data_IF_237657456792
#
_entry.id   IF_237657456792
#
_cell.length_a   1.000
_cell.length_b   1.000
_cell.length_c   1.000
_cell.angle_alpha   90.00
_cell.angle_beta   90.00
_cell.angle_gamma   90.00
#
_symmetry.space_group_name_H-M   'P 1'
#
loop_
_entity.id
_entity.type
_entity.pdbx_description
1 polymer ?
#
# COMPACT_ATOMS: atom_id res chain seq x y z
N UNK A 1 14.87 -4.38 -11.54
CA UNK A 1 14.22 -4.25 -9.80
C UNK A 1 14.42 -2.57 -9.17
N UNK A 2 13.58 -1.84 -9.13
CA UNK A 2 13.56 -0.89 -8.70
C UNK A 2 13.83 -0.27 -7.19
N UNK A 3 14.61 0.79 -7.20
CA UNK A 3 14.89 1.05 -5.92
C UNK A 3 13.23 1.84 -4.76
N UNK A 4 13.34 1.31 -4.09
CA UNK A 4 12.16 1.82 -3.07
C UNK A 4 12.90 2.67 -1.92
N UNK A 5 11.29 3.76 -0.89
CA UNK A 5 11.93 4.10 -0.21
C UNK A 5 12.24 3.12 0.90
N UNK A 6 13.51 3.95 1.64
CA UNK A 6 14.32 3.48 2.65
C UNK A 6 15.58 2.64 1.85
N UNK A 7 15.66 2.53 0.81
CA UNK A 7 16.86 1.92 0.54
C UNK A 7 16.36 0.31 -0.43
N UNK A 8 14.79 0.42 -0.07
CA UNK A 8 14.79 -1.37 0.10
C UNK A 8 14.98 -1.76 -1.66
N UNK A 9 15.09 -2.97 -2.28
CA UNK A 9 15.14 -3.31 -3.37
C UNK A 9 13.98 -3.83 -3.41
N UNK A 10 12.86 -3.36 -4.94
CA UNK A 10 11.50 -4.24 -4.59
C UNK A 10 11.83 -4.32 -6.27
N UNK A 11 10.99 -5.92 -6.79
CA UNK A 11 10.61 -6.18 -8.15
C UNK A 11 10.17 -5.08 -8.90
N UNK A 12 10.12 -4.79 -10.35
CA UNK A 12 9.67 -4.00 -11.02
C UNK A 12 8.03 -3.91 -11.31
N UNK A 13 7.73 -4.77 -10.72
CA UNK A 13 6.16 -5.10 -10.63
C UNK A 13 5.57 -5.93 -9.31
N UNK A 14 6.23 -4.68 -8.54
CA UNK A 14 5.79 -4.87 -6.92
C UNK A 14 4.10 -4.21 -7.03
N UNK A 15 3.70 -4.74 -6.17
CA UNK A 15 2.19 -4.02 -5.45
C UNK A 15 2.19 -4.81 -4.20
N UNK A 16 1.85 -3.65 -3.56
CA UNK A 16 1.52 -3.93 -2.25
C UNK A 16 0.04 -4.46 -2.07
N UNK A 17 0.22 -5.46 -1.33
CA UNK A 17 -1.16 -6.26 -0.85
C UNK A 17 -1.34 -6.48 0.34
N UNK A 18 -2.58 -6.26 1.35
CA UNK A 18 -3.23 -6.28 1.87
C UNK A 18 -2.56 -8.05 2.38
N UNK A 19 -2.41 -8.49 3.69
CA UNK A 19 -1.72 -9.46 3.78
C UNK A 19 -3.10 -10.64 5.20
N UNK A 20 -3.58 -9.61 6.07
CA UNK A 20 -3.71 -9.94 7.43
C UNK A 20 -5.12 -9.59 7.70
N UNK A 21 -5.94 -10.38 8.63
CA UNK A 21 -7.01 -9.77 8.70
C UNK A 21 -7.40 -8.68 9.59
N UNK A 22 -6.35 -8.26 10.46
CA UNK A 22 -6.21 -7.18 11.33
C UNK A 22 -6.20 -6.07 10.56
N UNK A 23 -4.95 -5.90 9.46
CA UNK A 23 -4.32 -4.77 8.87
C UNK A 23 -5.60 -4.76 7.95
N UNK A 24 -6.70 -5.69 7.19
CA UNK A 24 -7.63 -5.34 6.59
C UNK A 24 -9.10 -4.32 7.62
N UNK A 25 -9.36 -4.99 8.94
CA UNK A 25 -10.00 -3.96 9.24
C UNK A 25 -9.42 -2.44 9.88
N UNK A 26 -8.25 -2.27 9.70
CA UNK A 26 -7.65 -0.64 9.70
C UNK A 26 -7.99 -0.56 8.59
N UNK A 27 -8.01 -0.55 7.47
CA UNK A 27 -8.08 -0.22 6.31
C UNK A 27 -9.49 0.09 5.84
N UNK A 28 -10.65 -1.26 6.32
CA UNK A 28 -11.79 -0.44 6.23
C UNK A 28 -11.94 0.45 7.07
N UNK A 29 -11.81 0.64 8.35
CA UNK A 29 -11.68 1.77 8.97
C UNK A 29 -11.55 3.12 8.48
N UNK A 30 -10.14 3.52 7.87
CA UNK A 30 -9.77 4.02 7.09
C UNK A 30 -10.69 4.67 6.01
N UNK A 31 -11.28 3.70 5.16
CA UNK A 31 -12.19 3.80 4.22
C UNK A 31 -13.37 4.52 4.62
N UNK A 32 -13.91 3.90 5.87
CA UNK A 32 -14.97 4.45 6.36
C UNK A 32 -14.92 6.06 6.72
N UNK A 33 -14.17 6.57 7.37
CA UNK A 33 -13.31 7.61 7.32
C UNK A 33 -13.18 8.65 6.16
N UNK A 34 -13.32 7.97 5.26
CA UNK A 34 -12.49 9.08 4.19
C UNK A 34 -11.43 9.05 3.76
N UNK A 35 -10.83 8.30 3.83
CA UNK A 35 -9.31 8.94 3.75
C UNK A 35 -8.61 7.83 2.83
N UNK A 36 -9.57 6.71 2.80
CA UNK A 36 -9.64 6.42 1.02
C UNK A 36 -10.57 5.90 0.40
N UNK A 37 -10.56 5.58 -1.06
CA UNK A 37 -11.79 5.45 -1.90
C UNK A 37 -12.24 3.75 -1.35
N UNK A 38 -11.26 2.92 -1.24
CA UNK A 38 -11.74 1.31 -1.13
C UNK A 38 -10.23 1.19 -0.84
N UNK A 39 -10.35 -0.30 -0.50
CA UNK A 39 -8.78 -1.00 -0.58
C UNK A 39 -8.06 -0.65 -1.79
N UNK A 40 -8.35 -1.10 -3.26
CA UNK A 40 -7.42 -0.81 -4.26
C UNK A 40 -7.11 0.58 -3.73
N UNK A 41 -7.41 1.66 -3.64
CA UNK A 41 -6.78 3.11 -3.64
C UNK A 41 -5.67 3.30 -2.37
N UNK A 42 -6.22 2.52 -1.65
CA UNK A 42 -4.81 1.77 0.00
C UNK A 42 -3.66 1.51 -0.62
N UNK A 43 -4.05 -0.08 -1.56
CA UNK A 43 -2.93 -0.42 -2.10
C UNK A 43 -2.08 0.23 -3.14
N UNK A 44 -2.88 0.87 -3.73
CA UNK A 44 -1.66 1.50 -4.89
C UNK A 44 -1.30 3.06 -4.33
N UNK A 45 -1.90 3.25 -3.33
CA UNK A 45 -1.05 4.50 -2.12
C UNK A 45 0.32 4.07 -1.53
N UNK A 46 -0.07 2.90 -1.16
CA UNK A 46 1.38 2.21 -0.72
C UNK A 46 2.54 1.89 -1.40
N UNK A 47 1.77 1.19 -2.34
CA UNK A 47 2.93 0.85 -4.01
C UNK A 47 3.60 2.63 -3.97
N UNK A 48 2.61 3.53 -4.24
CA UNK A 48 3.76 4.29 -4.52
C UNK A 48 4.35 4.95 -3.82
N UNK A 49 3.97 5.04 -2.27
CA UNK A 49 4.79 5.71 -1.47
C UNK A 49 6.43 4.45 -1.18
N UNK A 50 5.76 3.25 -0.78
CA UNK A 50 7.12 2.10 -1.16
C UNK A 50 8.02 2.22 -2.36
N UNK A 51 7.55 2.93 -3.51
CA UNK A 51 8.00 3.18 -4.89
C UNK A 51 9.10 4.71 -5.04
N UNK A 52 8.37 5.75 -4.23
CA UNK A 52 8.99 6.96 -4.31
C UNK A 52 10.11 7.17 -3.44
N UNK A 53 11.15 7.26 -4.10
CA UNK A 53 12.45 7.35 -3.55
C UNK A 53 12.65 8.61 -2.61
#
# INVERSE_FOLDING_TARGET
>A
MVKGAFGIKLPENYRFKLKDKNERKEVLWLIKEGVFKDIRDYEETMTRLLLEP
#
